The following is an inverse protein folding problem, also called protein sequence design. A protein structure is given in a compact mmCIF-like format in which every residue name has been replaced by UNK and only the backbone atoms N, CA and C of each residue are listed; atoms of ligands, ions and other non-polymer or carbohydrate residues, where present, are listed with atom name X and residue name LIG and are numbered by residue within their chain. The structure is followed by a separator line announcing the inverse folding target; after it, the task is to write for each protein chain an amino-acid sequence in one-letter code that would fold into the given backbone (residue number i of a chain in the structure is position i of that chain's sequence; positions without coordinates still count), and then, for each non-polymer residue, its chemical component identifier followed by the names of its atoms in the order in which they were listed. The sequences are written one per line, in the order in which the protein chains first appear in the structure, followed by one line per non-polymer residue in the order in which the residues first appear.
data_IF_283822861715
#
_entry.id   IF_283822861715
#
_cell.length_a   1.000
_cell.length_b   1.000
_cell.length_c   1.000
_cell.angle_alpha   90.00
_cell.angle_beta   90.00
_cell.angle_gamma   90.00
#
_symmetry.space_group_name_H-M   'P 1'
#
loop_
_entity.id
_entity.type
_entity.pdbx_description
1 polymer ?
#
# COMPACT_ATOMS: atom_id res chain seq x y z
N UNK A 1 -41.74 -39.27 -18.37
CA UNK A 1 -42.28 -37.70 -17.87
C UNK A 1 -41.62 -37.31 -16.18
N UNK A 2 -40.37 -36.17 -16.04
CA UNK A 2 -40.01 -36.19 -14.91
C UNK A 2 -38.98 -36.89 -14.57
N UNK A 3 -37.63 -36.45 -13.82
CA UNK A 3 -37.19 -34.80 -14.13
C UNK A 3 -35.82 -35.26 -13.95
N UNK A 4 -35.15 -33.69 -14.59
CA UNK A 4 -33.65 -33.86 -14.90
C UNK A 4 -33.39 -33.00 -13.53
N UNK A 5 -32.75 -33.60 -12.79
CA UNK A 5 -31.83 -32.82 -11.74
C UNK A 5 -30.69 -31.87 -12.10
N UNK A 6 -30.77 -30.75 -13.40
CA UNK A 6 -29.71 -30.39 -13.14
C UNK A 6 -29.34 -29.56 -11.96
N UNK A 7 -28.27 -29.73 -11.38
CA UNK A 7 -27.99 -29.45 -10.61
C UNK A 7 -26.78 -27.87 -10.84
N UNK A 8 -27.47 -27.30 -10.36
CA UNK A 8 -26.72 -25.52 -10.95
C UNK A 8 -25.48 -25.39 -9.61
N UNK A 9 -24.59 -25.84 -10.61
CA UNK A 9 -23.34 -25.44 -9.94
C UNK A 9 -23.18 -24.18 -9.98
N UNK A 10 -23.23 -23.23 -8.87
CA UNK A 10 -22.72 -22.18 -8.54
C UNK A 10 -21.25 -21.53 -9.31
N UNK A 11 -20.70 -20.86 -9.83
CA UNK A 11 -19.53 -20.38 -10.30
C UNK A 11 -18.46 -20.44 -9.12
N UNK A 12 -17.50 -21.73 -8.83
CA UNK A 12 -17.11 -21.91 -8.08
C UNK A 12 -15.81 -20.89 -7.28
N UNK A 13 -16.10 -20.49 -6.29
CA UNK A 13 -15.19 -19.63 -5.79
C UNK A 13 -14.25 -20.23 -5.51
N UNK A 14 -12.68 -19.10 -6.03
CA UNK A 14 -11.63 -19.65 -6.61
C UNK A 14 -11.13 -19.71 -4.79
N UNK A 15 -10.41 -21.25 -4.88
CA UNK A 15 -9.68 -21.44 -3.13
C UNK A 15 -8.95 -20.26 -2.88
N UNK A 16 -7.89 -20.37 -1.50
CA UNK A 16 -7.57 -19.74 -1.08
C UNK A 16 -5.80 -20.23 -1.25
N UNK A 17 -5.50 -21.47 -1.70
CA UNK A 17 -4.54 -22.12 -2.04
C UNK A 17 -4.56 -21.75 -3.84
N UNK A 18 -4.59 -20.48 -4.11
CA UNK A 18 -3.78 -20.27 -5.87
C UNK A 18 -2.89 -19.14 -5.54
N UNK A 19 -2.63 -19.19 -7.13
CA UNK A 19 -0.94 -18.94 -7.62
C UNK A 19 -0.58 -17.00 -6.44
N UNK A 20 -1.88 -16.26 -7.01
CA UNK A 20 -2.05 -14.64 -6.30
C UNK A 20 -1.94 -14.84 -5.23
N UNK A 21 -2.68 -15.58 -4.13
CA UNK A 21 -2.35 -15.87 -2.86
C UNK A 21 -1.41 -16.26 -2.47
N UNK A 22 -0.69 -17.14 -2.67
CA UNK A 22 0.51 -17.89 -2.65
C UNK A 22 1.80 -16.36 -2.66
N UNK A 23 1.83 -15.86 -3.92
CA UNK A 23 2.32 -14.69 -4.06
C UNK A 23 2.53 -13.83 -2.85
N UNK A 24 1.01 -13.18 -2.40
CA UNK A 24 0.83 -12.41 -1.65
C UNK A 24 1.39 -12.84 -0.15
N UNK A 25 1.35 -14.12 0.36
CA UNK A 25 2.06 -14.63 1.64
C UNK A 25 3.75 -14.77 1.60
N UNK A 26 4.37 -15.16 0.07
CA UNK A 26 5.46 -14.95 0.25
C UNK A 26 6.10 -13.39 0.29
N UNK A 27 5.28 -12.58 0.10
CA UNK A 27 5.80 -11.06 0.23
C UNK A 27 5.10 -10.36 1.38
N UNK A 28 4.16 -10.85 2.77
CA UNK A 28 4.61 -10.82 3.37
C UNK A 28 5.40 -11.32 4.66
N UNK A 29 6.07 -13.17 4.10
CA UNK A 29 6.82 -13.31 4.69
C UNK A 29 8.32 -12.88 4.52
N UNK A 30 8.50 -12.20 3.33
CA UNK A 30 9.60 -11.45 2.96
C UNK A 30 9.88 -10.02 3.45
N UNK A 31 9.06 -9.80 4.44
CA UNK A 31 8.86 -8.53 5.16
C UNK A 31 9.92 -8.09 5.94
N UNK A 32 9.62 -9.18 7.09
CA UNK A 32 10.62 -9.25 8.11
C UNK A 32 12.56 -10.04 7.45
N UNK A 33 12.22 -10.08 6.72
CA UNK A 33 13.99 -10.43 6.22
C UNK A 33 14.08 -9.39 4.90
N UNK A 34 13.43 -8.42 4.79
CA UNK A 34 13.88 -7.12 4.15
C UNK A 34 14.63 -5.90 5.76
N UNK A 35 13.98 -6.24 6.23
CA UNK A 35 14.24 -5.83 7.50
C UNK A 35 15.74 -6.10 8.43
N UNK A 36 15.57 -7.46 8.59
CA UNK A 36 16.79 -8.30 8.89
C UNK A 36 18.00 -7.72 8.07
N UNK A 37 17.91 -7.83 6.42
CA UNK A 37 19.20 -7.25 5.72
C UNK A 37 19.64 -5.92 6.23
N UNK A 38 18.28 -5.22 6.15
CA UNK A 38 18.89 -3.60 6.14
C UNK A 38 19.62 -3.69 7.98
N UNK A 39 19.15 -4.08 8.91
CA UNK A 39 19.56 -4.63 10.25
C UNK A 39 21.31 -5.02 10.21
N UNK A 40 21.36 -6.10 9.27
CA UNK A 40 22.79 -6.91 9.12
C UNK A 40 23.62 -6.04 8.22
N UNK A 41 23.05 -4.92 7.42
CA UNK A 41 23.87 -3.96 6.44
C UNK A 41 24.54 -2.85 7.90
N UNK A 42 23.98 -2.93 8.92
CA UNK A 42 23.94 -1.53 9.53
C UNK A 42 24.40 -1.88 10.80
N UNK A 43 25.32 -2.84 11.43
CA UNK A 43 25.43 -3.57 12.95
C UNK A 43 25.78 -2.14 13.69
N UNK A 44 26.51 -0.67 13.33
CA UNK A 44 26.65 0.16 13.73
C UNK A 44 25.19 1.14 13.66
N UNK A 45 24.00 1.30 13.20
CA UNK A 45 23.18 2.07 12.73
C UNK A 45 23.50 2.92 11.85
N UNK A 46 24.72 2.48 10.67
CA UNK A 46 25.17 3.32 9.42
C UNK A 46 25.41 2.32 8.68
N UNK A 47 24.85 2.52 7.67
CA UNK A 47 24.95 1.71 6.25
C UNK A 47 26.21 1.50 5.47
N UNK A 48 26.83 0.19 5.63
CA UNK A 48 27.80 -0.20 5.02
C UNK A 48 27.97 -0.21 3.33
N UNK A 49 26.25 -0.23 3.06
CA UNK A 49 26.49 -0.38 1.45
C UNK A 49 26.97 -1.72 1.12
N UNK A 50 26.78 -2.98 1.21
CA UNK A 50 27.69 -4.11 1.88
C UNK A 50 26.35 -5.15 1.01
N UNK A 51 26.63 -6.28 1.17
CA UNK A 51 25.99 -7.44 0.21
C UNK A 51 24.35 -7.57 0.73
N UNK A 52 24.65 -7.61 2.48
CA UNK A 52 23.07 -7.02 2.72
C UNK A 52 22.46 -5.79 2.60
N UNK A 53 22.88 -4.90 2.09
CA UNK A 53 22.35 -3.85 1.45
C UNK A 53 21.88 -4.32 0.03
N UNK A 54 22.65 -5.15 -0.56
CA UNK A 54 22.20 -5.63 -2.05
C UNK A 54 21.05 -6.77 -1.66
N UNK A 55 21.15 -7.33 -1.01
CA UNK A 55 19.83 -8.70 -0.89
C UNK A 55 18.39 -7.70 -0.13
N UNK A 56 18.88 -6.67 0.79
CA UNK A 56 17.44 -5.74 0.80
C UNK A 56 16.50 -5.07 -0.25
N UNK A 57 17.86 -4.53 -1.33
CA UNK A 57 16.79 -3.75 -2.67
C UNK A 57 16.64 -5.14 -3.50
N UNK A 58 17.29 -6.36 -3.71
CA UNK A 58 16.41 -7.52 -4.10
C UNK A 58 15.24 -7.68 -3.49
N UNK A 59 15.28 -8.09 -2.38
CA UNK A 59 14.06 -8.17 -1.53
C UNK A 59 12.99 -7.38 -1.72
N UNK A 60 13.15 -6.17 -1.43
CA UNK A 60 12.00 -4.85 -2.11
C UNK A 60 11.64 -4.92 -3.26
N UNK A 61 13.07 -5.52 -4.46
CA UNK A 61 12.44 -5.08 -5.83
C UNK A 61 11.81 -6.60 -6.04
N UNK A 62 11.99 -7.43 -5.80
CA UNK A 62 10.84 -8.82 -5.78
C UNK A 62 9.43 -8.53 -5.23
N UNK A 63 9.34 -7.92 -4.26
CA UNK A 63 8.26 -8.26 -3.23
C UNK A 63 7.13 -7.19 -4.08
N UNK A 64 7.63 -5.63 -4.68
CA UNK A 64 6.46 -5.10 -5.65
C UNK A 64 6.77 -5.78 -6.88
N UNK A 65 7.23 -6.28 -7.36
CA UNK A 65 7.57 -6.93 -8.60
C UNK A 65 6.19 -7.72 -8.30
N UNK A 66 6.16 -9.07 -7.75
CA UNK A 66 5.41 -9.91 -7.00
C UNK A 66 3.93 -9.20 -7.29
N UNK A 67 3.44 -8.01 -6.58
CA UNK A 67 2.32 -7.55 -6.07
C UNK A 67 1.67 -7.00 -7.75
N UNK A 68 2.60 -5.98 -8.61
CA UNK A 68 1.97 -6.29 -9.84
C UNK A 68 1.82 -7.64 -10.48
N UNK A 69 2.32 -8.57 -10.29
CA UNK A 69 1.99 -9.70 -11.00
C UNK A 69 0.77 -10.48 -10.81
N UNK A 70 0.56 -10.73 -9.49
CA UNK A 70 -0.31 -11.50 -8.75
C UNK A 70 -1.32 -10.73 -9.19
N UNK A 71 -1.73 -9.32 -9.08
CA UNK A 71 -2.68 -8.54 -9.14
C UNK A 71 -3.05 -8.50 -11.13
N UNK A 72 -2.02 -8.69 -11.74
CA UNK A 72 -2.29 -8.98 -12.78
C UNK A 72 -2.85 -10.51 -13.35
N UNK A 73 -2.29 -11.46 -12.84
CA UNK A 73 -2.77 -12.35 -12.75
C UNK A 73 -4.22 -12.70 -12.11
N UNK A 74 -4.76 -12.40 -11.02
CA UNK A 74 -5.72 -12.79 -10.23
C UNK A 74 -7.11 -11.93 -11.22
N UNK A 75 -6.68 -10.76 -11.74
CA UNK A 75 -8.06 -10.24 -12.10
C UNK A 75 -8.22 -11.11 -13.99
N UNK A 76 -6.90 -11.53 -14.88
CA UNK A 76 -6.96 -11.65 -15.96
C UNK A 76 -7.57 -13.71 -15.76
N UNK A 77 -7.16 -13.86 -14.80
CA UNK A 77 -7.81 -15.39 -14.75
C UNK A 77 -8.88 -15.45 -13.72
N UNK A 78 -9.62 -14.58 -13.45
CA UNK A 78 -10.78 -13.95 -12.64
C UNK A 78 -10.43 -15.57 -11.35
N UNK A 79 -8.77 -15.19 -10.53
CA UNK A 79 -8.57 -15.66 -9.08
C UNK A 79 -8.78 -14.84 -8.07
N UNK A 80 -9.96 -13.75 -7.97
CA UNK A 80 -10.00 -12.82 -7.23
C UNK A 80 -10.33 -13.87 -5.89
N UNK A 81 -9.75 -13.57 -5.03
CA UNK A 81 -10.67 -14.47 -3.06
C UNK A 81 -11.01 -13.10 -2.29
N UNK A 82 -11.28 -13.02 -1.10
CA UNK A 82 -11.68 -12.36 -0.31
C UNK A 82 -10.40 -12.43 0.71
N UNK A 83 -9.55 -13.50 0.84
CA UNK A 83 -8.40 -13.38 1.25
C UNK A 83 -7.62 -12.38 1.09
N UNK A 84 -7.25 -12.50 -0.63
CA UNK A 84 -6.03 -11.60 -1.09
C UNK A 84 -6.45 -10.13 -1.32
N UNK A 85 -7.74 -10.04 -1.27
CA UNK A 85 -8.63 -8.13 -1.04
C UNK A 85 -8.08 -7.39 0.47
N UNK A 86 -7.82 -8.77 1.41
CA UNK A 86 -7.79 -8.25 2.49
C UNK A 86 -5.90 -8.22 2.93
N UNK A 87 -5.24 -9.16 2.23
CA UNK A 87 -4.27 -9.09 2.35
C UNK A 87 -2.94 -8.45 1.52
N UNK A 88 -3.44 -8.05 0.28
CA UNK A 88 -2.98 -7.52 -0.39
C UNK A 88 -2.22 -5.94 0.17
N UNK A 89 -3.80 -5.35 0.69
CA UNK A 89 -3.34 -3.85 1.23
C UNK A 89 -2.72 -3.95 2.53
N UNK A 90 -2.33 -5.32 3.32
CA UNK A 90 -1.47 -5.43 4.52
C UNK A 90 -0.10 -5.69 4.04
N UNK A 91 -0.42 -6.68 2.72
CA UNK A 91 1.34 -6.67 2.50
C UNK A 91 1.99 -5.39 1.87
N UNK A 92 1.34 -4.60 1.11
CA UNK A 92 1.65 -3.53 0.97
C UNK A 92 2.14 -2.22 1.65
N UNK A 93 1.45 -2.14 3.35
CA UNK A 93 1.60 -1.08 4.01
C UNK A 93 2.84 -1.62 4.61
N UNK A 94 2.75 -3.18 4.89
CA UNK A 94 3.94 -3.67 5.71
C UNK A 94 5.41 -3.50 4.96
N UNK A 95 5.70 -3.60 3.81
CA UNK A 95 6.86 -3.62 3.24
C UNK A 95 6.54 -2.16 3.17
N UNK A 96 5.88 -1.03 2.22
CA UNK A 96 6.25 0.20 2.26
C UNK A 96 6.61 0.88 3.50
N UNK A 97 6.07 0.35 4.40
CA UNK A 97 5.65 1.08 6.39
C UNK A 97 7.56 1.11 6.74
N UNK A 98 7.59 -0.61 6.48
CA UNK A 98 9.32 -0.92 6.96
C UNK A 98 10.02 -0.29 6.52
N UNK A 99 9.91 -0.26 5.22
CA UNK A 99 11.32 0.61 4.27
C UNK A 99 11.40 1.88 4.72
N UNK A 100 9.99 2.81 4.76
CA UNK A 100 10.44 4.13 5.33
C UNK A 100 10.38 4.16 6.48
N UNK A 101 10.95 3.02 7.78
CA UNK A 101 10.67 3.36 9.15
C UNK A 101 11.97 2.82 9.03
N UNK A 102 12.59 1.71 8.25
CA UNK A 102 14.33 1.44 8.51
C UNK A 102 15.32 2.42 8.07
N UNK A 103 14.64 3.23 6.76
CA UNK A 103 15.27 3.93 6.12
C UNK A 103 15.72 5.55 7.16
N UNK A 104 14.85 5.59 8.21
CA UNK A 104 14.37 6.58 9.36
C UNK A 104 15.54 6.17 10.82
N UNK A 105 15.37 5.09 10.43
CA UNK A 105 16.02 4.26 12.02
C UNK A 105 18.04 4.75 11.77
N UNK A 106 18.03 3.96 10.61
CA UNK A 106 19.13 4.15 9.72
C UNK A 106 19.93 5.45 9.51
N UNK A 107 19.17 6.92 9.76
CA UNK A 107 19.01 7.91 9.53
C UNK A 107 19.41 8.47 8.27
N UNK A 108 19.44 7.85 7.64
CA UNK A 108 19.01 8.24 5.96
C UNK A 108 17.55 8.96 5.60
N UNK A 109 17.04 8.75 5.99
CA UNK A 109 15.34 9.76 5.82
C UNK A 109 15.50 10.35 6.91
N UNK A 110 14.40 11.96 7.07
CA UNK A 110 14.30 12.62 8.03
C UNK A 110 12.83 11.69 8.55
N UNK A 111 12.55 11.68 10.13
CA UNK A 111 11.56 11.21 10.09
C UNK A 111 10.36 11.93 10.23
N UNK A 112 10.19 13.07 10.24
CA UNK A 112 9.32 13.75 10.04
C UNK A 112 8.50 13.67 8.19
N UNK A 113 9.21 13.04 7.33
CA UNK A 113 8.55 12.48 5.93
C UNK A 113 7.80 11.40 6.37
N UNK A 114 9.03 10.17 6.73
CA UNK A 114 8.10 8.89 7.21
C UNK A 114 6.69 9.23 7.92
N UNK A 115 7.02 10.19 9.32
CA UNK A 115 5.93 10.18 9.84
C UNK A 115 4.40 10.77 8.81
N UNK A 116 4.47 11.61 8.08
CA UNK A 116 3.82 12.81 7.05
C UNK A 116 2.95 11.19 6.23
N UNK A 117 4.15 10.28 5.48
CA UNK A 117 3.88 9.41 4.57
C UNK A 117 2.68 8.34 5.40
N UNK A 118 3.15 8.23 6.20
CA UNK A 118 2.70 6.76 7.22
C UNK A 118 0.96 7.65 8.16
N UNK A 119 1.50 8.26 8.31
CA UNK A 119 -0.10 8.84 9.13
C UNK A 119 -1.19 9.23 8.42
N UNK A 120 -0.44 9.41 6.43
CA UNK A 120 -1.65 9.58 6.11
C UNK A 120 -1.81 8.61 5.70
N UNK A 121 -1.16 7.60 5.37
CA UNK A 121 -1.50 5.82 4.54
C UNK A 121 -2.63 5.24 5.74
N UNK A 122 -2.36 5.46 6.87
CA UNK A 122 -2.80 4.88 8.05
C UNK A 122 -3.97 5.56 8.35
N UNK A 123 -4.32 6.79 8.20
CA UNK A 123 -5.38 8.01 8.30
C UNK A 123 -6.51 8.02 7.18
N UNK A 124 -5.82 7.81 6.29
CA UNK A 124 -6.80 7.36 5.02
C UNK A 124 -7.36 5.93 5.30
N UNK A 125 -6.60 5.18 5.43
CA UNK A 125 -7.71 4.14 5.72
C UNK A 125 -8.64 3.67 6.81
N UNK A 126 -8.59 4.37 8.02
CA UNK A 126 -8.94 4.47 8.86
C UNK A 126 -10.00 5.91 8.77
N UNK A 127 -10.25 6.38 8.10
CA UNK A 127 -11.49 7.64 7.57
C UNK A 127 -12.37 7.27 6.77
N UNK A 128 -12.10 6.00 5.43
CA UNK A 128 -12.27 5.44 4.45
C UNK A 128 -13.61 3.97 5.15
N UNK A 129 -12.85 3.40 6.51
CA UNK A 129 -13.71 3.10 7.09
C UNK A 129 -14.82 3.54 7.97
N UNK A 130 -14.44 4.65 8.53
CA UNK A 130 -15.09 5.93 9.65
C UNK A 130 -16.61 6.09 8.58
N UNK A 131 -16.09 6.41 7.41
CA UNK A 131 -16.85 7.15 6.52
C UNK A 131 -18.31 5.83 5.42
N UNK A 132 -17.76 4.55 5.36
CA UNK A 132 -18.11 3.51 4.85
C UNK A 132 -19.82 3.48 4.77
N UNK A 133 -20.11 4.27 6.12
CA UNK A 133 -21.52 4.13 6.42
C UNK A 133 -22.83 5.28 5.85
N UNK A 134 -22.33 5.77 4.79
CA UNK A 134 -22.29 7.40 4.47
C UNK A 134 -22.23 7.10 3.11
N UNK A 135 -21.29 5.87 2.50
CA UNK A 135 -21.41 5.91 1.43
C UNK A 135 -19.91 5.81 0.92
N UNK A 136 -19.48 5.13 -0.14
CA UNK A 136 -18.32 4.54 -0.75
C UNK A 136 -17.58 5.56 -1.48
N UNK A 137 -16.26 6.09 -0.65
CA UNK A 137 -15.18 6.96 -1.24
C UNK A 137 -14.64 6.48 -2.92
N UNK A 138 -14.77 6.99 -3.87
CA UNK A 138 -14.31 6.15 -4.84
C UNK A 138 -12.60 6.53 -5.45
N UNK A 139 -12.07 5.44 -5.76
CA UNK A 139 -10.37 5.76 -6.09
C UNK A 139 -9.71 7.13 -6.98
N UNK A 140 -8.93 7.94 -6.27
CA UNK A 140 -8.35 8.92 -6.58
C UNK A 140 -7.47 8.38 -7.81
N UNK A 141 -7.71 9.24 -9.08
CA UNK A 141 -6.53 9.39 -9.89
C UNK A 141 -4.91 9.60 -9.34
N UNK A 142 -5.00 10.59 -8.33
CA UNK A 142 -3.65 10.93 -7.71
C UNK A 142 -3.34 9.79 -6.99
N UNK A 143 -3.90 9.00 -6.61
CA UNK A 143 -3.57 7.40 -5.60
C UNK A 143 -2.17 6.91 -6.66
N UNK A 144 -3.04 6.43 -8.08
CA UNK A 144 -1.93 5.90 -8.62
C UNK A 144 -0.27 6.57 -8.82
N UNK A 145 -0.53 7.73 -8.86
CA UNK A 145 0.76 8.38 -9.32
C UNK A 145 1.70 8.53 -7.83
N UNK A 146 1.21 8.61 -6.56
CA UNK A 146 1.76 8.80 -5.12
C UNK A 146 2.27 7.51 -5.30
N UNK A 147 2.01 6.06 -5.91
CA UNK A 147 2.24 5.16 -5.36
C UNK A 147 3.42 5.08 -6.43
N UNK A 148 3.34 4.94 -7.78
CA UNK A 148 4.66 5.15 -8.47
C UNK A 148 5.98 6.19 -7.42
N UNK A 149 5.80 7.35 -7.58
CA UNK A 149 6.68 8.09 -7.02
C UNK A 149 7.30 7.50 -5.57
N UNK A 150 6.48 7.43 -4.78
CA UNK A 150 6.97 6.61 -3.24
C UNK A 150 7.74 5.30 -3.49
N UNK A 151 7.40 4.39 -4.51
CA UNK A 151 7.92 3.03 -4.28
C UNK A 151 9.55 3.46 -4.99
N UNK A 152 9.09 4.16 -6.40
CA UNK A 152 10.72 5.15 -7.07
C UNK A 152 11.88 5.45 -5.96
N UNK A 153 10.99 6.68 -5.08
CA UNK A 153 12.19 6.91 -4.08
C UNK A 153 12.24 6.29 -3.25
N UNK A 154 11.56 5.36 -1.76
CA UNK A 154 12.35 4.52 -1.69
C UNK A 154 13.10 3.44 -2.27
N UNK A 155 13.33 2.63 -3.58
CA UNK A 155 13.77 2.13 -4.48
C UNK A 155 15.48 3.01 -4.64
N UNK A 156 15.31 4.21 -4.80
CA UNK A 156 16.39 4.74 -4.84
C UNK A 156 17.41 5.15 -3.54
N UNK A 157 16.42 5.17 -2.37
CA UNK A 157 17.17 5.43 -0.87
C UNK A 157 17.81 3.89 -0.45
N UNK A 158 17.11 2.65 -0.87
CA UNK A 158 18.07 1.32 -0.73
C UNK A 158 18.69 1.27 -1.43
N UNK A 159 19.12 1.82 -3.09
CA UNK A 159 20.07 1.06 -3.53
C UNK A 159 21.35 2.08 -3.47
N UNK A 160 22.68 1.99 -3.10
CA UNK A 160 23.64 2.56 -2.15
C UNK A 160 24.38 3.45 -3.46
N UNK A 161 23.70 4.16 -3.99
CA UNK A 161 23.72 5.57 -5.61
C UNK A 161 25.06 6.07 -4.87
N UNK A 162 24.45 6.82 -3.78
CA UNK A 162 25.53 7.59 -3.23
C UNK A 162 26.87 8.08 -3.07
N UNK A 163 27.07 6.04 -2.59
CA UNK A 163 28.52 5.74 -2.39
C UNK A 163 29.47 5.58 -3.88
N UNK A 164 28.62 5.86 -4.93
CA UNK A 164 29.09 5.81 -6.19
C UNK A 164 29.29 7.08 -6.65
N UNK A 165 28.11 7.82 -7.06
CA UNK A 165 28.05 9.30 -6.61
C UNK A 165 27.30 9.60 -6.02
N UNK A 166 27.80 10.79 -5.10
CA UNK A 166 26.79 11.52 -4.54
C UNK A 166 25.91 12.69 -4.14
N UNK A 167 25.86 12.73 -6.13
CA UNK A 167 24.81 13.64 -6.23
C UNK A 167 23.36 13.10 -6.69
N UNK A 168 23.13 11.70 -6.43
CA UNK A 168 22.11 10.61 -6.71
C UNK A 168 21.53 11.04 -5.27
N UNK A 169 22.29 11.32 -4.20
CA UNK A 169 21.71 11.32 -3.19
C UNK A 169 20.41 12.32 -3.08
N UNK A 170 21.10 13.43 -3.62
CA UNK A 170 19.87 14.50 -3.82
C UNK A 170 18.92 14.52 -5.09
N UNK A 171 19.17 13.74 -5.56
CA UNK A 171 17.69 12.83 -6.67
C UNK A 171 16.66 12.23 -5.22
N UNK A 172 17.17 10.84 -4.99
CA UNK A 172 17.04 10.45 -3.91
C UNK A 172 15.51 11.29 -3.21
N UNK A 173 16.10 12.55 -2.72
CA UNK A 173 15.66 13.05 -1.71
C UNK A 173 14.89 14.23 -2.18
N UNK A 174 15.21 14.83 -3.71
CA UNK A 174 14.05 15.09 -3.92
C UNK A 174 12.83 14.35 -4.86
N UNK A 175 12.97 13.05 -5.52
CA UNK A 175 12.36 12.50 -5.35
C UNK A 175 11.01 12.03 -4.00
N UNK A 176 11.64 11.77 -3.29
CA UNK A 176 10.98 11.33 -1.73
C UNK A 176 10.33 12.60 -1.16
N UNK A 177 10.79 13.71 -1.99
CA UNK A 177 10.22 15.21 -1.53
C UNK A 177 8.99 15.28 -2.19
N UNK A 178 9.14 14.86 -3.73
CA UNK A 178 7.92 14.93 -4.47
C UNK A 178 6.49 13.95 -3.95
N UNK A 179 7.14 12.92 -3.01
CA UNK A 179 6.47 11.97 -3.00
C UNK A 179 5.51 12.09 -1.71
N UNK A 180 6.01 13.23 -1.08
CA UNK A 180 5.49 13.66 0.53
C UNK A 180 4.82 14.87 -0.44
N UNK A 181 4.97 15.53 -1.31
CA UNK A 181 4.02 16.86 -1.61
C UNK A 181 2.66 15.52 -2.39
N UNK A 182 2.76 14.93 -2.71
CA UNK A 182 1.80 14.06 -3.53
C UNK A 182 0.56 13.56 -2.45
N UNK A 183 1.56 12.81 -1.45
CA UNK A 183 1.10 12.22 -0.41
C UNK A 183 -0.14 13.27 0.56
N UNK A 184 0.21 14.72 1.13
CA UNK A 184 -0.40 15.33 1.21
C UNK A 184 -1.35 16.03 0.90
N UNK A 185 -1.03 16.49 -1.03
CA UNK A 185 -2.33 17.32 -1.61
C UNK A 185 -3.29 15.79 -2.32
N UNK A 186 -2.92 14.97 -2.03
CA UNK A 186 -4.05 13.30 -2.08
C UNK A 186 -5.18 13.27 -0.89
N UNK A 187 -3.80 13.46 0.43
CA UNK A 187 -4.54 13.25 1.65
C UNK A 187 -5.54 13.86 1.71
N UNK A 188 -5.66 15.71 1.62
CA UNK A 188 -6.65 16.75 2.13
C UNK A 188 -7.47 16.32 0.80
N UNK A 189 -7.20 15.87 0.00
CA UNK A 189 -8.58 15.42 -1.26
C UNK A 189 -9.43 14.42 -0.57
N UNK A 190 -8.78 13.34 -0.03
CA UNK A 190 -9.61 12.40 0.44
C UNK A 190 -10.50 13.12 1.94
N UNK A 191 -9.56 13.63 2.56
CA UNK A 191 -10.32 14.24 3.62
C UNK A 191 -11.68 15.31 3.34
N UNK A 192 -11.25 16.04 2.08
CA UNK A 192 -12.45 17.07 1.69
C UNK A 192 -13.79 15.97 1.23
N UNK A 193 -13.30 14.58 0.39
CA UNK A 193 -14.21 14.17 0.15
C UNK A 193 -15.03 13.61 1.02
N UNK A 194 -14.59 12.74 2.00
CA UNK A 194 -15.20 12.24 3.42
C UNK A 194 -15.90 13.38 4.15
N UNK A 195 -15.47 14.48 4.30
CA UNK A 195 -16.41 15.42 4.91
C UNK A 195 -17.62 15.82 4.26
N UNK A 196 -17.52 16.04 2.95
CA UNK A 196 -19.10 16.20 1.88
C UNK A 196 -19.81 15.04 2.15
N UNK A 197 -19.12 13.57 1.80
CA UNK A 197 -20.10 12.52 1.95
C UNK A 197 -20.91 12.73 3.00
N UNK A 198 -20.07 12.95 4.43
CA UNK A 198 -20.66 12.59 6.03
C UNK A 198 -21.87 13.80 5.91
N UNK A 199 -21.72 14.96 5.52
CA UNK A 199 -22.45 15.94 5.86
C UNK A 199 -23.99 15.54 5.11
N UNK A 200 -23.89 14.84 3.24
CA UNK A 200 -25.16 14.39 2.38
C UNK A 200 -25.76 13.18 3.15
N UNK A 201 -25.21 12.67 3.75
CA UNK A 201 -25.80 11.22 4.40
C UNK A 201 -26.18 11.65 5.91
N UNK A 202 -25.65 12.87 6.39
CA UNK A 202 -26.76 13.45 7.79
C UNK A 202 -27.85 14.12 7.02
N UNK A 203 -27.51 14.80 5.89
CA UNK A 203 -29.01 15.58 5.36
C UNK A 203 -30.35 14.53 5.22
N UNK A 204 -29.58 13.34 4.14
CA UNK A 204 -30.31 12.32 4.04
C UNK A 204 -31.39 11.96 5.48
N UNK A 205 -30.70 11.39 7.02
CA UNK A 205 -31.06 11.03 7.47
C UNK A 205 -32.29 11.47 8.20
N UNK A 206 -32.33 13.17 7.93
CA UNK A 206 -33.07 14.57 8.84
C UNK A 206 -33.98 14.13 8.14
N UNK A 207 -33.87 13.85 6.72
CA UNK A 207 -35.10 14.17 5.82
C UNK A 207 -36.14 12.79 5.84
N UNK A 208 -35.46 11.81 5.91
CA UNK A 208 -36.56 10.62 6.29
C UNK A 208 -37.01 10.50 7.81
N UNK A 209 -36.94 10.99 8.51
CA UNK A 209 -37.22 10.96 10.09
C UNK A 209 -38.30 11.83 10.25
N UNK A 210 -38.22 13.05 9.01
CA UNK A 210 -39.00 14.05 8.96
C UNK A 210 -41.09 13.53 8.14
N UNK A 211 -40.50 12.55 7.53
CA UNK A 211 -41.47 12.37 6.29
C UNK A 211 -42.31 11.11 7.41
N UNK A 212 -41.82 10.23 8.23
CA UNK A 212 -42.13 9.57 8.98
C UNK A 212 -43.15 9.84 10.25
N UNK A 213 -42.79 11.26 10.82
CA UNK A 213 -43.38 11.58 11.45
C UNK A 213 -44.81 12.97 10.94
N UNK A 214 -45.10 12.94 10.05
CA UNK A 214 -45.99 13.55 9.08
C UNK A 214 -47.17 12.56 8.92
#
# INVERSE_FOLDING_TARGET
MTSTDATAAGPGRAGVWNLPNILTMIRIALVPFFVWFLIADAPGLESESGPWRWAAVVAFAVAIYTDKLDGDIARSRNLVTDFGKIADPIADKLLTGSALVMLSVLGELPWWMTLVILVREWGITGLRFFVIRYGVIPASRGGKLKTVVQTAAIFLYLLPLAAFAPWLAWVAFAVMLAAVVITVWTGVDYVVEAMRLRAKGKLQAKAGNGQEQA
#
